data_IF_100405573266
#
_entry.id   IF_100405573266
#
_cell.length_a   1.000
_cell.length_b   1.000
_cell.length_c   1.000
_cell.angle_alpha   90.00
_cell.angle_beta   90.00
_cell.angle_gamma   90.00
#
_symmetry.space_group_name_H-M   'P 1'
#
loop_
_entity.id
_entity.type
_entity.pdbx_description
1 polymer ?
#
# COMPACT_ATOMS: atom_id res chain seq x y z
N UNK A 1 5.56 -21.82 -26.26
CA UNK A 1 4.57 -21.17 -25.90
C UNK A 1 2.99 -21.71 -25.74
N UNK A 2 2.61 -22.19 -24.49
CA UNK A 2 1.48 -22.68 -24.73
C UNK A 2 0.26 -21.44 -24.84
N UNK A 3 -0.63 -21.02 -26.38
CA UNK A 3 -1.59 -20.02 -25.98
C UNK A 3 -2.65 -20.49 -25.36
N UNK A 4 -2.80 -19.67 -24.25
CA UNK A 4 -4.18 -20.02 -23.34
C UNK A 4 -5.11 -19.81 -24.70
N UNK A 5 -5.81 -20.79 -24.08
CA UNK A 5 -7.62 -20.62 -24.54
C UNK A 5 -8.28 -19.35 -24.80
N UNK A 6 -9.14 -19.04 -25.21
CA UNK A 6 -9.67 -17.33 -25.17
C UNK A 6 -10.90 -17.66 -24.01
N UNK A 7 -11.22 -18.63 -23.28
CA UNK A 7 -11.95 -18.83 -22.21
C UNK A 7 -10.93 -18.68 -20.98
N UNK A 8 -9.49 -19.32 -21.11
CA UNK A 8 -8.84 -18.99 -19.61
C UNK A 8 -7.92 -17.58 -19.55
N UNK A 9 -8.36 -17.26 -20.93
CA UNK A 9 -7.89 -15.52 -20.58
C UNK A 9 -8.87 -14.65 -20.35
N UNK A 10 -10.11 -14.98 -20.86
CA UNK A 10 -11.09 -14.16 -20.16
C UNK A 10 -11.48 -14.36 -18.09
N UNK A 11 -11.10 -15.73 -17.89
CA UNK A 11 -11.24 -16.12 -16.63
C UNK A 11 -9.92 -15.21 -15.94
N UNK A 12 -9.33 -14.87 -16.27
CA UNK A 12 -8.17 -14.51 -15.92
C UNK A 12 -8.19 -12.75 -15.84
N UNK A 13 -8.74 -12.13 -16.89
CA UNK A 13 -9.19 -10.73 -16.89
C UNK A 13 -10.29 -10.38 -15.65
N UNK A 14 -11.05 -11.61 -15.41
CA UNK A 14 -12.42 -11.11 -15.10
C UNK A 14 -11.79 -10.95 -13.38
N UNK A 15 -10.60 -11.97 -12.98
CA UNK A 15 -10.38 -12.06 -11.73
C UNK A 15 -9.37 -10.76 -11.31
N UNK A 16 -8.63 -10.84 -12.50
CA UNK A 16 -7.86 -9.27 -12.39
C UNK A 16 -8.54 -8.14 -12.09
N UNK A 17 -9.68 -7.82 -12.79
CA UNK A 17 -10.45 -6.84 -12.98
C UNK A 17 -11.55 -6.92 -11.50
N UNK A 18 -11.87 -7.93 -10.84
CA UNK A 18 -12.91 -8.16 -9.54
C UNK A 18 -11.70 -7.88 -8.78
N UNK A 19 -10.84 -7.99 -8.60
CA UNK A 19 -9.52 -7.76 -7.34
C UNK A 19 -9.34 -5.86 -7.72
N UNK A 20 -9.16 -5.68 -8.59
CA UNK A 20 -8.92 -3.97 -8.55
C UNK A 20 -10.10 -3.16 -8.01
N UNK A 21 -11.51 -3.93 -8.21
CA UNK A 21 -12.57 -3.08 -7.61
C UNK A 21 -12.65 -3.28 -6.28
N UNK A 22 -11.96 -4.48 -5.63
CA UNK A 22 -12.36 -4.96 -4.48
C UNK A 22 -10.99 -4.06 -3.72
N UNK A 23 -9.84 -3.89 -4.51
CA UNK A 23 -8.70 -2.99 -3.76
C UNK A 23 -9.26 -1.44 -3.70
N UNK A 24 -9.79 -0.76 -4.45
CA UNK A 24 -10.18 0.43 -4.83
C UNK A 24 -11.58 0.58 -3.60
N UNK A 25 -12.47 -0.37 -3.55
CA UNK A 25 -13.40 -0.74 -2.66
C UNK A 25 -12.46 -0.41 -1.08
N UNK A 26 -11.59 -0.97 -1.21
CA UNK A 26 -10.70 -0.90 0.39
C UNK A 26 -10.28 0.42 0.32
N UNK A 27 -10.05 1.00 -0.16
CA UNK A 27 -8.85 2.61 -0.47
C UNK A 27 -10.37 3.41 -0.23
N UNK A 28 -11.46 2.81 -0.29
CA UNK A 28 -12.40 3.70 -0.43
C UNK A 28 -13.22 3.86 1.21
N UNK A 29 -12.84 2.72 1.48
CA UNK A 29 -13.96 2.53 3.09
C UNK A 29 -12.53 3.07 3.85
N UNK A 30 -11.27 2.44 3.91
CA UNK A 30 -10.53 3.84 4.58
C UNK A 30 -10.25 5.35 4.50
N UNK A 31 -10.79 5.52 2.68
CA UNK A 31 -11.08 7.22 3.12
C UNK A 31 -12.39 7.71 4.06
N UNK A 32 -13.35 6.87 3.68
CA UNK A 32 -14.45 7.41 4.74
C UNK A 32 -13.98 7.32 6.18
N UNK A 33 -13.32 6.20 6.73
CA UNK A 33 -13.10 6.39 7.73
C UNK A 33 -12.21 7.63 8.47
N UNK A 34 -11.10 7.46 7.79
CA UNK A 34 -10.18 8.93 7.85
C UNK A 34 -10.65 10.75 7.57
N UNK A 35 -11.83 10.29 7.46
CA UNK A 35 -12.65 11.44 6.99
C UNK A 35 -14.09 11.69 8.30
N UNK A 36 -14.55 10.57 8.53
CA UNK A 36 -15.32 10.76 9.51
C UNK A 36 -14.62 10.84 10.95
N UNK A 37 -15.08 11.66 11.62
CA UNK A 37 -14.96 11.91 12.96
C UNK A 37 -13.76 12.95 13.43
N UNK A 38 -13.31 13.03 14.73
CA UNK A 38 -12.81 13.90 15.60
C UNK A 38 -11.69 13.53 16.48
N UNK A 39 -11.45 12.16 16.29
CA UNK A 39 -10.18 11.59 17.05
C UNK A 39 -8.95 11.50 16.30
N UNK A 40 -8.13 11.15 16.67
CA UNK A 40 -6.25 10.74 16.57
C UNK A 40 -6.79 9.80 15.56
N UNK A 41 -6.20 9.84 14.60
CA UNK A 41 -6.69 8.63 13.55
C UNK A 41 -5.53 8.26 12.67
N UNK A 42 -5.17 7.19 12.68
CA UNK A 42 -3.91 6.68 12.25
C UNK A 42 -4.31 6.70 10.45
N UNK A 43 -3.10 7.16 9.48
CA UNK A 43 -2.97 7.31 8.22
C UNK A 43 -3.40 5.94 7.52
N UNK A 44 -4.62 5.64 7.55
CA UNK A 44 -4.98 3.98 6.73
C UNK A 44 -4.57 3.71 5.30
N UNK A 45 -4.97 5.26 4.63
CA UNK A 45 -4.32 4.72 3.12
C UNK A 45 -2.62 4.45 2.99
N UNK A 46 -1.92 4.49 3.75
CA UNK A 46 -0.47 4.22 3.64
C UNK A 46 -0.24 2.88 3.48
N UNK A 47 -0.67 2.10 4.72
CA UNK A 47 -0.18 0.52 4.60
C UNK A 47 -1.24 0.12 3.68
N UNK A 48 -2.53 0.61 2.88
CA UNK A 48 -3.43 -0.07 2.20
C UNK A 48 -2.34 0.72 0.68
N UNK A 49 -1.87 1.33 0.31
CA UNK A 49 -1.14 1.87 -0.59
C UNK A 49 0.29 0.67 -0.95
N UNK A 50 0.65 0.48 0.49
CA UNK A 50 1.96 -0.37 0.54
C UNK A 50 1.46 -1.84 -0.03
N UNK A 51 0.43 -2.48 0.79
CA UNK A 51 0.03 -3.69 0.67
C UNK A 51 -0.10 -3.96 -1.06
N UNK A 52 -1.07 -3.26 -1.67
CA UNK A 52 -1.17 -3.28 -2.91
C UNK A 52 0.18 -2.85 -3.72
N UNK A 53 1.26 -2.44 -3.38
CA UNK A 53 2.16 -2.09 -4.24
C UNK A 53 2.95 -3.67 -4.31
N UNK A 54 3.10 -4.34 -3.27
CA UNK A 54 3.51 -5.69 -3.15
C UNK A 54 3.10 -6.50 -3.82
N UNK A 55 2.01 -6.89 -4.39
CA UNK A 55 1.78 -7.18 -4.96
C UNK A 55 1.13 -7.36 -6.38
N UNK A 56 1.83 -5.86 -6.73
CA UNK A 56 1.66 -5.18 -8.16
C UNK A 56 2.61 -4.89 -8.86
N UNK A 57 2.79 -4.95 -10.27
CA UNK A 57 3.70 -4.17 -10.60
C UNK A 57 3.99 -2.86 -10.47
N UNK A 58 5.15 -2.58 -11.17
CA UNK A 58 5.77 -0.83 -10.41
C UNK A 58 4.49 0.48 -11.40
N UNK A 59 4.17 0.28 -12.03
CA UNK A 59 2.93 1.38 -12.86
C UNK A 59 1.82 1.23 -11.98
N UNK A 60 1.66 0.43 -11.59
CA UNK A 60 0.54 -0.04 -10.72
C UNK A 60 0.45 0.57 -9.58
N UNK A 61 1.80 0.55 -9.20
CA UNK A 61 2.27 1.08 -7.83
C UNK A 61 2.53 2.59 -7.53
N UNK A 62 2.64 3.07 -8.48
CA UNK A 62 2.87 4.74 -8.67
C UNK A 62 1.39 5.11 -8.55
N UNK A 63 0.37 4.52 -9.72
CA UNK A 63 -0.83 4.90 -9.81
C UNK A 63 -1.66 5.01 -8.43
N UNK A 64 -1.66 4.11 -7.46
CA UNK A 64 -2.45 3.61 -6.87
C UNK A 64 -1.48 4.37 -5.54
N UNK A 65 -0.54 4.51 -5.37
CA UNK A 65 0.28 5.84 -4.33
C UNK A 65 0.05 7.17 -4.44
N UNK A 66 -0.32 7.71 -5.50
CA UNK A 66 -0.87 8.58 -6.56
C UNK A 66 -1.65 9.06 -5.74
N UNK A 67 -2.53 8.12 -5.87
CA UNK A 67 -4.55 7.84 -5.70
C UNK A 67 -4.46 8.04 -4.07
N UNK A 68 -3.90 7.41 -3.25
CA UNK A 68 -4.37 7.27 -2.33
C UNK A 68 -3.36 8.25 -1.27
N UNK A 69 -2.77 8.81 -1.95
CA UNK A 69 -1.74 10.36 -1.81
C UNK A 69 -2.71 11.31 -1.50
N UNK A 70 -3.20 11.85 -2.61
CA UNK A 70 -4.51 12.48 -3.17
C UNK A 70 -5.64 12.43 -2.30
N UNK A 71 -6.07 11.05 -1.70
CA UNK A 71 -7.31 11.03 -0.66
C UNK A 71 -6.07 11.74 0.42
N UNK A 72 -5.62 10.94 0.89
CA UNK A 72 -4.81 11.80 2.15
C UNK A 72 -4.54 13.70 2.65
N UNK A 73 -4.31 13.96 1.10
CA UNK A 73 -4.43 15.46 1.37
C UNK A 73 -5.54 15.93 1.41
N UNK A 74 -6.64 15.38 0.99
CA UNK A 74 -7.90 15.80 0.99
C UNK A 74 -8.66 15.57 2.51
N UNK A 75 -8.15 14.39 2.81
CA UNK A 75 -9.00 14.29 4.21
C UNK A 75 -8.04 14.77 5.64
N UNK A 76 -7.11 15.36 5.03
CA UNK A 76 -6.08 15.89 6.21
C UNK A 76 -6.01 17.62 6.02
N UNK A 77 -6.66 17.94 4.89
CA UNK A 77 -6.81 19.90 4.97
C UNK A 77 -5.36 20.10 4.46
N UNK A 78 -4.64 19.14 3.89
CA UNK A 78 -2.77 19.52 3.69
C UNK A 78 -2.91 20.07 1.84
N UNK A 79 -1.43 20.54 1.80
CA UNK A 79 -1.10 21.07 0.34
C UNK A 79 -1.32 20.18 -0.89
N UNK A 80 -2.33 20.03 -1.58
CA UNK A 80 -2.73 19.34 -2.70
C UNK A 80 -1.19 18.71 -3.18
N UNK A 81 -1.06 17.27 -3.56
CA UNK A 81 -0.32 16.47 -4.22
C UNK A 81 1.18 16.75 -3.77
N UNK A 82 1.29 16.76 -2.16
CA UNK A 82 2.39 16.60 -1.20
C UNK A 82 2.77 14.77 -0.85
N UNK A 83 1.25 14.91 -0.39
CA UNK A 83 1.42 13.45 0.20
C UNK A 83 1.57 12.20 -1.22
N UNK A 84 0.42 12.86 -2.54
CA UNK A 84 0.96 12.06 -3.42
C UNK A 84 1.61 11.79 -4.21
N UNK A 85 2.76 12.68 -4.05
CA UNK A 85 4.49 12.32 -4.71
C UNK A 85 5.20 11.66 -3.77
N UNK A 86 5.29 12.05 -2.35
CA UNK A 86 6.15 10.93 -1.25
C UNK A 86 4.99 9.61 -1.02
N UNK A 87 4.26 9.65 -1.27
CA UNK A 87 3.66 7.98 -1.32
C UNK A 87 3.83 7.10 -2.37
N UNK A 88 3.67 7.95 -3.76
CA UNK A 88 4.37 6.97 -5.01
C UNK A 88 5.78 6.69 -5.04
N UNK A 89 6.28 7.76 -4.66
CA UNK A 89 7.79 7.55 -4.74
C UNK A 89 7.94 6.27 -3.45
N UNK A 90 7.56 6.17 -2.28
CA UNK A 90 7.81 5.07 -1.63
C UNK A 90 6.98 3.90 -2.29
N UNK A 91 6.07 3.67 -2.66
CA UNK A 91 5.12 3.07 -3.43
C UNK A 91 6.16 2.11 -4.63
N UNK A 92 6.75 2.79 -5.50
CA UNK A 92 7.42 2.16 -6.73
C UNK A 92 8.96 1.57 -5.81
N UNK A 93 10.00 2.21 -4.55
CA UNK A 93 10.58 1.95 -3.73
C UNK A 93 10.07 0.47 -3.83
N UNK A 94 9.66 0.55 -2.42
CA UNK A 94 8.64 -1.03 -1.94
C UNK A 94 8.43 -2.12 -3.38
N UNK A 95 7.79 -1.94 -4.34
CA UNK A 95 7.56 -2.62 -5.45
C UNK A 95 8.64 -2.86 -5.99
N UNK A 96 9.72 -2.35 -5.98
CA UNK A 96 11.14 -3.04 -6.66
C UNK A 96 11.76 -3.78 -5.52
N UNK A 97 11.93 -3.42 -4.24
CA UNK A 97 12.69 -3.85 -3.50
C UNK A 97 11.99 -5.45 -3.56
N UNK A 98 10.57 -5.63 -3.41
CA UNK A 98 9.58 -6.91 -3.15
C UNK A 98 9.95 -7.85 -4.61
N UNK A 99 10.33 -7.39 -6.15
CA UNK A 99 10.90 -7.80 -6.61
C UNK A 99 11.92 -8.73 -6.82
N UNK A 100 13.09 -7.63 -6.61
CA UNK A 100 14.31 -7.95 -6.56
C UNK A 100 14.70 -8.80 -4.94
N UNK A 101 14.11 -8.49 -3.95
CA UNK A 101 15.00 -8.90 -2.46
C UNK A 101 14.14 -9.67 -1.67
N UNK A 102 12.98 -9.11 -1.38
CA UNK A 102 12.47 -9.81 -0.03
C UNK A 102 11.32 -11.19 -0.68
N UNK A 103 11.74 -12.21 0.30
CA UNK A 103 10.58 -13.23 -0.08
C UNK A 103 10.06 -13.77 1.26
N UNK A 104 9.95 -12.89 2.35
CA UNK A 104 9.37 -12.77 3.03
C UNK A 104 8.28 -11.43 3.30
N UNK A 105 6.70 -12.04 3.23
CA UNK A 105 6.25 -10.96 2.81
C UNK A 105 5.53 -10.03 4.13
N UNK A 106 4.80 -10.50 5.39
CA UNK A 106 4.49 -10.23 6.04
C UNK A 106 5.43 -9.47 6.69
N UNK A 107 6.70 -9.99 7.26
CA UNK A 107 7.65 -9.29 8.26
C UNK A 107 8.27 -8.07 8.17
N UNK A 108 8.93 -8.26 6.40
CA UNK A 108 9.35 -7.01 5.91
C UNK A 108 8.05 -5.59 5.49
N UNK A 109 7.01 -6.53 5.00
CA UNK A 109 5.73 -5.27 5.02
C UNK A 109 5.76 -5.05 6.35
N UNK A 110 5.92 -5.08 7.33
CA UNK A 110 5.60 -4.45 8.89
C UNK A 110 6.68 -3.56 9.05
N UNK A 111 7.63 -3.91 8.75
CA UNK A 111 9.28 -2.94 8.69
C UNK A 111 9.24 -1.66 8.01
N UNK A 112 8.41 -2.28 6.70
CA UNK A 112 8.51 -1.07 5.60
C UNK A 112 7.54 -0.37 6.07
N UNK A 113 6.44 -0.85 6.68
CA UNK A 113 5.06 0.38 6.27
C UNK A 113 5.26 1.06 8.13
N UNK A 114 6.09 0.48 8.92
CA UNK A 114 6.75 1.35 10.35
C UNK A 114 7.45 2.55 9.90
N UNK A 115 8.53 2.14 8.90
CA UNK A 115 9.70 3.05 8.40
C UNK A 115 9.16 4.41 7.52
N UNK A 116 8.28 3.82 6.57
CA UNK A 116 7.62 4.43 5.49
C UNK A 116 6.47 5.86 6.09
N UNK A 117 5.96 4.91 7.14
CA UNK A 117 4.99 6.05 8.18
C UNK A 117 5.46 7.01 9.11
N UNK A 118 7.05 6.32 9.44
CA UNK A 118 7.82 7.66 9.94
C UNK A 118 8.28 8.23 9.94
N UNK A 119 8.80 8.00 8.53
CA UNK A 119 9.34 9.27 7.54
C UNK A 119 8.45 10.32 7.00
N UNK A 120 7.26 9.92 6.88
CA UNK A 120 5.95 10.43 6.34
C UNK A 120 5.40 11.66 7.14
N UNK A 121 5.75 10.85 8.95
CA UNK A 121 5.00 11.83 10.06
C UNK A 121 5.97 13.06 10.80
N UNK A 122 7.43 12.54 9.92
CA UNK A 122 8.62 13.12 10.03
C UNK A 122 8.41 14.66 8.85
N UNK A 123 8.39 13.95 7.99
CA UNK A 123 8.21 15.20 6.58
C UNK A 123 7.11 16.26 6.84
N UNK A 124 5.49 15.31 7.45
CA UNK A 124 4.45 16.43 7.90
C UNK A 124 5.08 17.29 8.91
N UNK A 125 5.72 16.91 10.09
CA UNK A 125 6.10 17.68 10.78
C UNK A 125 6.91 18.60 11.10
N UNK A 126 7.93 18.63 10.20
CA UNK A 126 8.71 19.18 9.33
C UNK A 126 8.33 20.48 8.68
N UNK A 127 7.14 19.91 7.59
CA UNK A 127 6.80 21.05 6.53
C UNK A 127 5.56 21.60 7.17
N UNK A 128 5.06 20.95 8.34
CA UNK A 128 3.61 22.23 8.60
C UNK A 128 3.76 22.51 9.55
N UNK A 129 4.88 22.55 10.75
CA UNK A 129 4.87 22.76 12.29
C UNK A 129 6.54 23.64 12.43
N UNK A 130 7.67 22.88 12.06
CA UNK A 130 8.66 23.72 12.03
C UNK A 130 9.57 24.37 11.13
N UNK A 131 8.85 24.70 9.87
CA UNK A 131 9.04 25.78 9.00
C UNK A 131 8.20 27.56 9.55
N UNK A 132 6.98 26.85 10.45
CA UNK A 132 6.61 28.05 10.44
C UNK A 132 6.68 28.38 12.04
N UNK A 133 8.14 27.82 12.66
CA UNK A 133 8.54 28.25 14.40
C UNK A 133 7.20 28.78 15.30
N UNK A 134 6.39 27.56 15.23
CA UNK A 134 5.42 27.33 16.66
C UNK A 134 5.98 27.31 17.71
N UNK A 135 5.79 27.87 18.84
CA UNK A 135 5.94 27.60 20.14
C UNK A 135 5.69 26.04 20.66
N UNK A 136 6.46 25.45 21.70
CA UNK A 136 6.54 24.06 21.90
C UNK A 136 5.97 22.76 20.56
N UNK A 137 6.81 23.33 19.96
CA UNK A 137 6.72 22.38 18.41
C UNK A 137 6.94 20.50 18.48
N UNK A 138 7.94 20.32 19.85
CA UNK A 138 8.42 19.32 19.97
C UNK A 138 7.58 18.67 20.71
N UNK A 139 6.31 18.90 21.56
CA UNK A 139 5.13 18.29 22.47
C UNK A 139 4.41 18.06 21.62
N UNK A 140 4.36 18.88 20.21
CA UNK A 140 2.98 18.26 19.32
C UNK A 140 3.16 16.89 18.46
N UNK A 141 4.50 16.93 18.43
CA UNK A 141 5.18 16.02 17.12
C UNK A 141 5.13 14.13 18.44
N UNK A 142 5.56 14.79 19.92
CA UNK A 142 5.58 13.60 20.79
C UNK A 142 4.23 13.04 20.96
N UNK A 143 3.02 13.98 20.87
CA UNK A 143 1.70 13.38 21.58
C UNK A 143 0.72 13.26 21.00
N UNK A 144 1.10 14.02 19.65
CA UNK A 144 0.35 13.72 18.56
C UNK A 144 0.76 12.84 17.41
N UNK A 145 1.94 13.22 16.67
CA UNK A 145 2.34 12.36 15.36
C UNK A 145 2.82 11.10 16.44
N UNK A 146 3.22 10.73 17.18
CA UNK A 146 3.96 9.59 17.36
C UNK A 146 2.99 8.70 17.49
N UNK A 147 1.54 9.09 18.04
CA UNK A 147 0.74 8.27 18.57
C UNK A 147 -0.33 7.92 17.25
N UNK A 148 -0.33 8.85 16.51
CA UNK A 148 -0.95 8.80 14.75
C UNK A 148 0.09 7.57 14.32
N UNK A 149 1.40 7.57 14.33
CA UNK A 149 2.34 6.61 13.56
C UNK A 149 2.04 5.19 14.10
N UNK A 150 1.95 5.20 15.63
CA UNK A 150 1.71 3.50 16.31
C UNK A 150 0.26 3.43 15.68
N UNK A 151 -0.69 4.08 15.91
CA UNK A 151 -1.96 3.50 15.26
C UNK A 151 -2.20 3.42 13.77
N UNK A 152 -1.01 3.63 12.52
CA UNK A 152 -1.02 3.34 11.49
C UNK A 152 -0.54 2.06 11.32
N UNK A 153 0.78 1.79 12.29
CA UNK A 153 1.53 0.12 12.19
C UNK A 153 0.38 -0.81 12.52
N UNK A 154 -0.46 -0.50 14.10
CA UNK A 154 -1.40 -1.95 14.20
C UNK A 154 -2.55 -1.42 13.11
N UNK A 155 -2.99 -0.64 12.35
CA UNK A 155 -4.22 -0.43 11.66
C UNK A 155 -3.25 -1.56 10.35
N UNK A 156 -1.99 -1.39 9.84
CA UNK A 156 -1.41 -2.02 8.90
C UNK A 156 -1.22 -3.76 8.80
N UNK A 157 -1.62 -3.88 10.37
CA UNK A 157 -1.63 -5.58 10.29
C UNK A 157 -2.70 -6.28 10.02
N UNK A 158 -4.05 -5.41 10.50
CA UNK A 158 -5.99 -5.67 9.60
C UNK A 158 -5.74 -5.20 8.75
N UNK A 159 -4.87 -4.02 7.85
CA UNK A 159 -5.23 -3.97 6.27
C UNK A 159 -4.56 -5.42 5.58
N UNK A 160 -3.24 -5.70 5.83
CA UNK A 160 -2.81 -6.73 5.19
C UNK A 160 -3.05 -7.92 5.13
N UNK A 161 -3.86 -8.84 6.50
CA UNK A 161 -4.81 -9.99 6.68
C UNK A 161 -6.08 -9.33 5.34
N UNK A 162 -6.90 -8.54 5.55
CA UNK A 162 -8.13 -8.21 3.91
C UNK A 162 -7.40 -8.26 3.29
N UNK A 163 -5.85 -7.62 2.76
CA UNK A 163 -5.70 -7.52 1.14
C UNK A 163 -5.23 -9.10 0.94
N UNK A 164 -4.53 -9.63 2.13
CA UNK A 164 -4.33 -11.02 1.69
C UNK A 164 -5.46 -11.95 1.60
N UNK A 165 -6.46 -11.99 2.27
CA UNK A 165 -7.60 -12.65 1.89
C UNK A 165 -8.08 -12.64 0.36
N UNK A 166 -8.00 -10.67 0.01
CA UNK A 166 -8.52 -10.63 -1.47
C UNK A 166 -7.85 -11.38 -2.09
N UNK A 167 -6.46 -11.43 -2.16
CA UNK A 167 -5.46 -11.65 -3.29
C UNK A 167 -5.44 -13.39 -3.24
N UNK A 168 -5.47 -14.16 -1.97
CA UNK A 168 -5.53 -15.41 -2.00
C UNK A 168 -6.83 -16.20 -3.05
N UNK A 169 -7.55 -15.76 -3.14
CA UNK A 169 -8.38 -16.56 -4.38
C UNK A 169 -8.34 -16.19 -5.97
N UNK A 170 -8.03 -14.84 -5.87
CA UNK A 170 -8.03 -14.00 -7.06
C UNK A 170 -6.56 -13.50 -7.73
N UNK A 171 -5.23 -14.20 -7.44
CA UNK A 171 -4.10 -13.78 -7.98
C UNK A 171 -3.78 -15.36 -8.85
N UNK A 172 -3.53 -14.63 -9.79
CA UNK A 172 -2.96 -15.87 -11.06
C UNK A 172 -2.27 -16.30 -10.35
N UNK A 173 -1.98 -17.67 -10.54
CA UNK A 173 -1.08 -18.65 -9.99
C UNK A 173 0.24 -18.54 -11.38
N UNK A 174 0.86 -17.56 -11.14
CA UNK A 174 1.84 -16.84 -12.37
C UNK A 174 2.83 -18.07 -12.41
N UNK A 175 3.73 -18.59 -11.34
CA UNK A 175 4.41 -19.39 -10.92
C UNK A 175 4.16 -21.17 -11.31
N UNK A 176 4.25 -21.54 -12.72
CA UNK A 176 4.65 -22.97 -13.10
C UNK A 176 5.99 -22.83 -12.09
N UNK A 177 6.09 -23.58 -10.54
CA UNK A 177 7.56 -24.19 -10.15
C UNK A 177 7.92 -24.66 -11.29
N UNK A 178 9.58 -24.66 -11.83
CA UNK A 178 10.32 -24.53 -12.47
C UNK A 178 10.53 -26.56 -12.34
N UNK A 179 9.91 -26.82 -11.83
CA UNK A 179 9.45 -28.35 -11.33
C UNK A 179 8.59 -28.61 -12.17
N UNK A 180 7.20 -27.95 -12.26
CA UNK A 180 6.49 -27.96 -12.93
C UNK A 180 6.77 -28.06 -14.53
N UNK A 181 7.39 -27.18 -15.14
CA UNK A 181 8.04 -27.20 -16.63
C UNK A 181 9.19 -28.03 -17.13
N UNK A 182 9.94 -28.36 -15.79
CA UNK A 182 11.15 -29.89 -16.19
C UNK A 182 9.92 -30.94 -16.17
N UNK A 183 8.64 -31.45 -15.74
CA UNK A 183 7.68 -32.52 -15.89
C UNK A 183 6.85 -32.50 -16.87
N UNK A 184 7.01 -31.13 -17.62
CA UNK A 184 6.18 -30.74 -18.69
C UNK A 184 6.72 -31.89 -20.03
N UNK A 185 8.13 -30.88 -19.75
CA UNK A 185 9.28 -30.87 -21.04
C UNK A 185 9.55 -32.95 -20.84
N UNK A 186 9.18 -33.61 -20.06
CA UNK A 186 9.57 -34.86 -19.90
C UNK A 186 8.75 -36.06 -20.43
N UNK A 187 7.35 -35.07 -20.80
CA UNK A 187 6.49 -35.85 -21.67
C UNK A 187 5.92 -35.74 -22.87
N UNK A 188 6.83 -35.06 -23.85
CA UNK A 188 7.09 -34.45 -24.58
C UNK A 188 7.92 -35.44 -25.63
#
# INVERSE_FOLDING_TARGET
MRIKSTREQRILTFKTTVRWILYYLVVFCCFIIMTSGTLLKPILLVPVALCISINNNMYASVFTGAVCGFLIDISCGKLFGYNAVILAFFCIAVSLMYELYLRQRFMNFMLINAAVSYIQCRLDYKFYYQIWEYEDVDRIFVHVSMKVWIYTIISGVFIYLIIKLINKPLMPKTHLTIEEVIKTSDRS
#
